data_IF_592639383614
#
_entry.id   IF_592639383614
#
_cell.length_a   1.000
_cell.length_b   1.000
_cell.length_c   1.000
_cell.angle_alpha   90.00
_cell.angle_beta   90.00
_cell.angle_gamma   90.00
#
_symmetry.space_group_name_H-M   'P 1'
#
loop_
_entity.id
_entity.type
_entity.pdbx_description
1 polymer ?
#
# COMPACT_ATOMS: atom_id res chain seq x y z
N UNK A 1 -33.20 2.41 0.45
CA UNK A 1 -32.18 2.18 1.06
C UNK A 1 -30.80 1.33 0.82
N UNK A 2 -29.77 1.46 0.82
CA UNK A 2 -29.24 0.22 0.87
C UNK A 2 -29.12 -1.21 1.71
N UNK A 3 -29.15 -2.16 1.08
CA UNK A 3 -29.09 -3.51 2.13
C UNK A 3 -27.96 -3.76 3.18
N UNK A 4 -28.25 -3.97 4.14
CA UNK A 4 -27.11 -3.87 5.30
C UNK A 4 -26.35 -4.64 4.78
N UNK A 5 -25.08 -4.03 4.89
CA UNK A 5 -23.63 -5.10 4.88
C UNK A 5 -23.77 -6.25 6.10
N UNK A 6 -23.10 -7.25 5.31
CA UNK A 6 -23.59 -8.48 5.98
C UNK A 6 -22.18 -9.42 5.62
N UNK A 7 -21.36 -10.32 6.60
CA UNK A 7 -20.45 -11.40 5.89
C UNK A 7 -20.44 -12.39 7.28
N UNK A 8 -20.33 -13.94 6.74
CA UNK A 8 -19.88 -14.79 7.78
C UNK A 8 -18.39 -15.28 7.41
N UNK A 9 -17.89 -14.98 8.55
CA UNK A 9 -16.56 -15.20 7.91
C UNK A 9 -16.47 -16.54 8.97
N UNK A 10 -15.64 -17.92 8.06
CA UNK A 10 -15.48 -19.10 8.97
C UNK A 10 -13.39 -18.97 8.38
N UNK A 11 -12.84 -19.39 9.36
CA UNK A 11 -11.13 -19.74 9.42
C UNK A 11 -10.82 -21.52 9.02
N UNK A 12 -10.29 -21.43 8.34
CA UNK A 12 -9.61 -23.30 8.11
C UNK A 12 -8.90 -23.50 9.47
N UNK A 13 -7.79 -24.60 9.14
CA UNK A 13 -7.23 -25.12 9.63
C UNK A 13 -5.91 -24.27 9.93
N UNK A 14 -5.43 -23.16 8.50
CA UNK A 14 -4.62 -22.45 8.55
C UNK A 14 -5.03 -21.21 9.08
N UNK A 15 -6.03 -21.01 9.29
CA UNK A 15 -6.26 -19.26 9.65
C UNK A 15 -6.67 -18.82 8.54
N UNK A 16 -6.92 -19.11 7.55
CA UNK A 16 -6.97 -18.33 6.05
C UNK A 16 -8.81 -17.75 6.59
N UNK A 17 -8.98 -16.84 6.36
CA UNK A 17 -10.60 -16.71 6.25
C UNK A 17 -11.04 -16.46 5.14
N UNK A 18 -12.15 -17.30 4.72
CA UNK A 18 -13.32 -17.73 4.16
C UNK A 18 -14.63 -16.76 4.18
N UNK A 19 -14.73 -16.02 3.17
CA UNK A 19 -15.87 -15.02 3.62
C UNK A 19 -16.80 -15.06 2.74
N UNK A 20 -18.29 -15.19 3.41
CA UNK A 20 -19.23 -15.44 2.53
C UNK A 20 -20.21 -14.46 3.12
N UNK A 21 -20.97 -14.17 1.36
CA UNK A 21 -21.91 -12.98 1.48
C UNK A 21 -22.53 -13.02 0.56
N UNK A 22 -23.81 -12.45 0.32
CA UNK A 22 -25.05 -12.54 -0.59
C UNK A 22 -25.10 -11.06 -1.97
N UNK A 23 -23.32 -10.44 -1.41
CA UNK A 23 -23.27 -9.46 -2.31
C UNK A 23 -21.88 -8.69 -2.35
N UNK A 24 -20.89 -8.62 -3.47
CA UNK A 24 -20.22 -8.04 -3.89
C UNK A 24 -19.60 -6.97 -2.21
N UNK A 25 -20.71 -6.02 -1.74
CA UNK A 25 -20.06 -5.08 -1.26
C UNK A 25 -20.45 -5.68 0.23
N UNK A 26 -21.05 -6.46 0.73
CA UNK A 26 -20.89 -7.40 1.93
C UNK A 26 -19.59 -8.51 2.08
N UNK A 27 -19.09 -9.45 0.68
CA UNK A 27 -17.90 -9.79 1.15
C UNK A 27 -17.05 -8.90 1.16
N UNK A 28 -16.81 -7.37 0.28
CA UNK A 28 -15.72 -6.85 0.56
C UNK A 28 -15.58 -5.94 1.99
N UNK A 29 -16.94 -6.37 3.17
CA UNK A 29 -17.10 -5.70 4.32
C UNK A 29 -16.42 -6.91 5.10
N UNK A 30 -16.81 -8.23 4.98
CA UNK A 30 -16.12 -8.97 5.55
C UNK A 30 -14.82 -9.15 5.76
N UNK A 31 -14.10 -9.40 4.18
CA UNK A 31 -12.82 -9.50 4.00
C UNK A 31 -12.07 -8.25 5.01
N UNK A 32 -12.19 -6.86 4.80
CA UNK A 32 -11.70 -5.71 5.36
C UNK A 32 -11.89 -5.56 6.82
N UNK A 33 -13.47 -6.88 7.49
CA UNK A 33 -12.73 -6.68 8.86
C UNK A 33 -11.81 -8.16 9.44
N UNK A 34 -11.84 -8.97 8.51
CA UNK A 34 -10.68 -9.93 8.69
C UNK A 34 -9.55 -9.74 8.38
N UNK A 35 -9.02 -9.07 7.23
CA UNK A 35 -7.73 -8.45 7.74
C UNK A 35 -7.57 -7.41 8.49
N UNK A 36 -8.59 -6.56 9.12
CA UNK A 36 -8.14 -5.74 10.23
C UNK A 36 -7.79 -6.92 11.70
N UNK A 37 -8.52 -7.97 11.76
CA UNK A 37 -8.38 -8.91 12.55
C UNK A 37 -7.22 -9.51 12.74
N UNK A 38 -6.19 -9.87 11.63
CA UNK A 38 -5.34 -10.62 11.29
C UNK A 38 -3.95 -9.64 11.17
N UNK A 39 -3.50 -8.47 10.65
CA UNK A 39 -2.85 -7.21 10.72
C UNK A 39 -2.99 -6.04 10.83
N UNK A 40 -3.81 -5.94 11.75
CA UNK A 40 -4.42 -4.42 12.06
C UNK A 40 -3.01 -3.07 12.29
N UNK A 41 -1.64 -3.56 13.01
CA UNK A 41 -0.54 -2.85 13.28
C UNK A 41 0.38 -2.61 11.77
N UNK A 42 0.15 -3.61 10.58
CA UNK A 42 0.57 -3.59 9.91
C UNK A 42 -0.18 -2.44 8.84
N UNK A 43 -1.54 -2.82 8.60
CA UNK A 43 -2.08 -2.07 8.06
C UNK A 43 -2.18 -0.46 8.43
N UNK A 44 -2.37 -0.05 9.61
CA UNK A 44 -2.04 0.89 10.38
C UNK A 44 -1.14 1.97 9.38
N UNK A 45 0.22 1.23 9.86
CA UNK A 45 1.62 1.72 9.72
C UNK A 45 1.61 2.36 7.98
N UNK A 46 1.15 0.93 7.52
CA UNK A 46 1.16 1.48 5.81
C UNK A 46 0.14 2.15 5.26
N UNK A 47 -1.00 2.71 6.22
CA UNK A 47 -1.77 3.97 5.93
C UNK A 47 -1.24 4.94 6.46
N UNK A 48 -0.21 5.20 7.72
CA UNK A 48 0.19 6.41 8.23
C UNK A 48 1.16 6.62 7.16
N UNK A 49 1.71 5.47 6.51
CA UNK A 49 2.85 6.11 5.58
C UNK A 49 2.22 6.85 4.85
N UNK A 50 1.12 6.22 3.92
CA UNK A 50 0.22 6.97 2.70
C UNK A 50 -0.20 8.37 3.00
N UNK A 51 -0.90 8.06 4.12
CA UNK A 51 -1.05 9.33 4.62
C UNK A 51 -0.41 10.72 4.91
N UNK A 52 1.00 10.49 5.06
CA UNK A 52 2.05 11.47 5.28
C UNK A 52 1.88 11.89 6.89
N UNK A 53 1.30 10.88 7.47
CA UNK A 53 1.20 10.54 8.86
C UNK A 53 1.55 9.96 9.96
N UNK A 54 3.08 9.10 9.49
CA UNK A 54 3.90 8.26 9.91
C UNK A 54 5.11 8.80 11.55
N UNK A 55 5.07 10.44 11.07
CA UNK A 55 5.88 10.76 12.42
C UNK A 55 4.56 10.81 13.41
N UNK A 56 3.34 10.76 13.48
CA UNK A 56 2.53 10.47 15.08
C UNK A 56 2.68 8.63 15.56
N UNK A 57 2.78 8.34 15.16
CA UNK A 57 3.96 6.74 15.17
C UNK A 57 5.30 6.67 15.90
N UNK A 58 6.19 7.03 15.18
CA UNK A 58 7.61 6.68 15.51
C UNK A 58 8.45 8.23 15.70
N UNK A 59 7.87 9.32 15.68
CA UNK A 59 7.95 10.70 16.18
C UNK A 59 9.25 11.15 14.86
N UNK A 60 10.34 12.02 15.41
CA UNK A 60 10.94 13.10 14.25
C UNK A 60 11.29 12.04 13.44
N UNK A 61 11.80 10.60 13.22
CA UNK A 61 12.48 9.84 12.17
C UNK A 61 11.62 9.08 11.41
N UNK A 62 9.98 9.53 11.44
CA UNK A 62 9.30 9.86 10.65
C UNK A 62 8.75 11.13 9.59
N UNK A 63 8.93 12.11 10.01
CA UNK A 63 9.00 12.94 9.55
C UNK A 63 9.04 13.47 7.73
N UNK A 64 10.02 12.89 7.35
CA UNK A 64 10.48 12.63 6.04
C UNK A 64 9.72 11.98 4.80
N UNK A 65 8.82 10.78 5.84
CA UNK A 65 8.44 10.20 4.92
C UNK A 65 7.10 11.36 4.71
N UNK A 66 6.92 11.52 5.74
CA UNK A 66 5.33 12.41 5.72
C UNK A 66 5.48 13.38 4.88
N UNK A 67 6.42 14.64 4.64
CA UNK A 67 6.96 15.29 3.79
C UNK A 67 6.80 14.72 2.56
N UNK A 68 7.32 13.70 2.27
CA UNK A 68 7.46 13.16 0.53
C UNK A 68 6.08 12.62 0.38
N UNK A 69 4.82 12.16 1.26
CA UNK A 69 4.25 11.63 0.86
C UNK A 69 3.16 13.04 0.70
N UNK A 70 3.25 14.41 1.34
CA UNK A 70 2.57 15.46 1.60
C UNK A 70 2.90 16.36 -0.14
N UNK A 71 3.94 16.28 -0.68
CA UNK A 71 4.73 16.48 -1.16
C UNK A 71 4.43 15.71 -2.75
N UNK A 72 3.87 14.62 -2.35
CA UNK A 72 3.17 14.05 -3.87
C UNK A 72 2.11 13.95 -3.75
N UNK A 73 1.32 14.53 -2.86
CA UNK A 73 0.06 15.60 -3.44
C UNK A 73 -1.01 13.66 -3.06
N UNK A 74 -0.58 13.10 -2.09
CA UNK A 74 -1.37 11.52 -2.53
C UNK A 74 -2.79 11.78 -1.75
N UNK A 75 -2.86 12.01 -0.94
CA UNK A 75 -4.29 12.39 0.14
C UNK A 75 -5.10 13.32 -0.94
N UNK A 76 -5.17 14.64 -1.31
CA UNK A 76 -5.67 15.18 -2.43
C UNK A 76 -6.16 14.63 -3.70
N UNK A 77 -5.13 13.94 -3.94
CA UNK A 77 -5.14 12.88 -5.33
C UNK A 77 -6.31 12.13 -4.72
N UNK A 78 -6.19 10.97 -3.91
CA UNK A 78 -7.11 9.65 -3.54
C UNK A 78 -8.53 10.20 -3.26
N UNK A 79 -8.75 11.54 -2.40
CA UNK A 79 -9.56 12.11 -2.21
C UNK A 79 -10.57 12.15 -3.40
N UNK A 80 -10.22 13.12 -4.71
CA UNK A 80 -10.46 13.68 -5.88
C UNK A 80 -10.40 12.22 -6.42
N UNK A 81 -9.89 11.26 -6.89
CA UNK A 81 -10.46 9.72 -7.36
C UNK A 81 -11.26 9.28 -6.82
N UNK A 82 -11.54 9.19 -5.43
CA UNK A 82 -12.68 8.31 -4.96
C UNK A 82 -13.88 9.38 -5.36
N UNK A 83 -13.97 10.55 -5.01
CA UNK A 83 -15.05 11.83 -5.51
C UNK A 83 -15.53 11.45 -7.25
N UNK A 84 -14.76 11.26 -7.81
CA UNK A 84 -15.69 10.77 -9.52
C UNK A 84 -15.48 9.00 -9.51
N UNK A 85 -15.35 8.22 -9.19
CA UNK A 85 -15.16 6.86 -9.02
C UNK A 85 -16.66 6.42 -9.31
N UNK A 86 -16.73 5.70 -10.35
CA UNK A 86 -17.91 4.97 -10.82
C UNK A 86 -18.75 4.65 -9.70
N UNK A 87 -20.07 4.63 -9.59
CA UNK A 87 -20.84 4.29 -8.14
C UNK A 87 -20.64 2.79 -7.38
N UNK A 88 -20.42 1.86 -8.59
CA UNK A 88 -20.05 0.47 -8.35
C UNK A 88 -18.59 0.13 -7.56
N UNK A 89 -17.77 1.02 -7.63
CA UNK A 89 -16.32 1.15 -6.97
C UNK A 89 -16.33 1.84 -6.40
N UNK A 90 -17.23 2.95 -5.86
CA UNK A 90 -17.26 3.85 -4.57
C UNK A 90 -18.14 3.15 -3.35
N UNK A 91 -18.75 2.18 -3.74
CA UNK A 91 -19.43 1.46 -2.84
C UNK A 91 -18.93 0.60 -2.47
N UNK A 92 -18.05 -0.30 -3.36
CA UNK A 92 -16.98 -1.19 -2.98
C UNK A 92 -15.96 -1.15 -1.52
N UNK A 93 -15.76 0.62 -2.04
CA UNK A 93 -14.12 1.63 -0.68
C UNK A 93 -15.33 1.71 0.22
N UNK A 94 -16.54 2.20 0.24
CA UNK A 94 -17.15 2.38 1.54
C UNK A 94 -17.46 0.91 2.12
N UNK A 95 -17.65 0.00 1.24
CA UNK A 95 -17.70 -1.52 2.28
C UNK A 95 -16.49 -1.83 2.53
N UNK A 96 -15.63 -1.64 1.99
CA UNK A 96 -13.71 -1.92 3.00
C UNK A 96 -14.29 -1.38 4.09
N UNK A 97 -14.24 0.37 4.34
CA UNK A 97 -13.68 1.01 5.46
C UNK A 97 -15.20 0.56 6.25
N UNK A 98 -16.41 0.34 6.16
CA UNK A 98 -17.30 -0.07 6.83
C UNK A 98 -16.56 -1.20 7.83
N UNK A 99 -16.25 -2.27 7.10
CA UNK A 99 -15.75 -3.34 7.59
C UNK A 99 -14.65 -2.97 8.53
N UNK A 100 -13.57 -2.20 7.90
CA UNK A 100 -12.28 -1.85 8.80
C UNK A 100 -13.15 -1.07 10.30
N UNK A 101 -13.66 0.09 9.72
CA UNK A 101 -14.81 0.60 11.06
C UNK A 101 -15.13 -0.42 12.17
N UNK A 102 -15.58 -1.24 11.48
CA UNK A 102 -16.46 -2.34 12.57
C UNK A 102 -15.84 -2.58 13.44
N UNK A 103 -14.14 -3.33 12.97
CA UNK A 103 -13.62 -4.00 13.92
C UNK A 103 -12.62 -3.21 14.59
N UNK A 104 -12.12 -2.00 14.10
CA UNK A 104 -11.95 -0.75 15.17
C UNK A 104 -12.86 -0.43 15.97
N UNK A 105 -14.28 -0.14 15.60
CA UNK A 105 -15.15 0.04 16.75
C UNK A 105 -15.27 -0.98 18.11
N UNK A 106 -14.94 -2.45 17.70
CA UNK A 106 -14.86 -3.21 18.76
C UNK A 106 -13.63 -3.35 19.37
N UNK A 107 -12.54 -2.49 19.46
CA UNK A 107 -11.67 -2.39 20.16
C UNK A 107 -11.53 -1.59 21.14
N UNK A 108 -11.04 -1.43 22.55
CA UNK A 108 -11.00 -0.68 23.29
C UNK A 108 -10.03 0.15 22.83
N UNK A 109 -9.96 1.67 23.04
CA UNK A 109 -9.78 2.73 22.71
C UNK A 109 -7.67 2.79 22.71
N UNK A 110 -7.39 2.17 23.80
CA UNK A 110 -6.23 2.08 24.68
C UNK A 110 -5.44 0.94 23.37
N UNK A 111 -5.92 -0.08 23.28
CA UNK A 111 -5.66 -0.89 22.04
C UNK A 111 -5.27 -0.12 20.76
N UNK A 112 -5.93 0.58 20.53
CA UNK A 112 -5.76 1.62 18.86
C UNK A 112 -4.19 2.47 19.54
N UNK A 113 -3.25 2.34 18.76
CA UNK A 113 -2.14 3.53 18.41
C UNK A 113 -2.56 4.83 18.28
N UNK A 114 -2.64 5.01 16.66
CA UNK A 114 -3.08 6.18 16.21
C UNK A 114 -4.27 6.47 15.14
N UNK A 115 -4.54 5.69 14.63
CA UNK A 115 -5.68 5.28 13.51
C UNK A 115 -6.97 4.77 14.20
N UNK A 116 -8.57 5.93 14.36
CA UNK A 116 -9.69 5.66 14.94
C UNK A 116 -10.52 5.19 14.00
N UNK A 117 -10.09 5.79 12.62
CA UNK A 117 -11.03 5.48 11.84
C UNK A 117 -10.44 5.54 10.07
N UNK A 118 -11.16 4.53 9.36
CA UNK A 118 -10.58 4.18 8.04
C UNK A 118 -11.87 5.31 7.38
N UNK A 119 -11.17 5.63 6.23
CA UNK A 119 -11.94 6.23 5.18
C UNK A 119 -12.05 6.10 3.79
N UNK A 120 -13.16 5.77 3.14
CA UNK A 120 -13.25 5.15 2.21
C UNK A 120 -12.31 5.13 1.22
N UNK A 121 -11.36 6.50 1.28
CA UNK A 121 -10.47 6.80 -0.34
C UNK A 121 -9.13 5.99 0.31
N UNK A 122 -9.03 5.60 1.58
CA UNK A 122 -7.49 5.07 2.09
C UNK A 122 -7.16 4.38 1.49
N UNK A 123 -7.62 3.00 0.87
CA UNK A 123 -7.43 1.93 -0.52
C UNK A 123 -6.39 3.19 -1.39
N UNK A 124 -6.95 3.48 -1.85
CA UNK A 124 -6.54 4.78 -3.20
C UNK A 124 -4.81 5.24 -2.66
N UNK A 125 -5.41 5.57 -1.37
CA UNK A 125 -3.65 6.39 -0.61
C UNK A 125 -2.49 5.63 -0.91
N UNK A 126 -3.19 4.29 -0.23
CA UNK A 126 -2.15 3.02 -0.27
C UNK A 126 -1.61 2.87 -1.37
N UNK A 127 -2.59 2.39 -2.53
CA UNK A 127 -1.72 2.01 -3.95
C UNK A 127 -1.00 2.90 -4.52
N UNK A 128 -1.52 4.50 -4.16
CA UNK A 128 -0.81 5.55 -4.52
C UNK A 128 0.68 5.67 -4.40
N UNK A 129 0.95 5.32 -3.19
CA UNK A 129 1.50 5.50 -2.20
C UNK A 129 2.91 4.28 -2.75
N UNK A 130 2.33 3.05 -2.91
CA UNK A 130 2.94 1.88 -3.23
C UNK A 130 3.53 1.68 -4.37
N UNK A 131 2.64 3.10 -5.25
CA UNK A 131 3.42 3.18 -6.36
C UNK A 131 4.53 4.00 -6.25
N UNK A 132 4.40 5.04 -5.79
CA UNK A 132 5.50 6.14 -5.64
C UNK A 132 6.44 5.02 -5.01
N UNK A 133 6.22 4.29 -3.98
CA UNK A 133 7.42 3.98 -3.49
C UNK A 133 7.94 2.88 -4.31
N UNK A 134 7.52 2.37 -4.73
CA UNK A 134 8.21 1.09 -5.85
C UNK A 134 9.14 1.50 -6.99
N UNK A 135 8.14 2.72 -7.80
CA UNK A 135 8.55 3.26 -9.27
C UNK A 135 9.06 4.47 -9.40
N UNK A 136 8.86 5.49 -8.75
CA UNK A 136 9.48 6.54 -8.32
C UNK A 136 10.41 6.42 -7.62
N UNK A 137 10.86 5.88 -6.20
CA UNK A 137 11.51 6.68 -5.16
C UNK A 137 12.44 5.61 -5.29
N UNK A 138 11.92 4.13 -5.80
CA UNK A 138 12.92 2.79 -6.04
C UNK A 138 13.96 2.85 -6.95
N UNK A 139 13.16 3.36 -8.50
CA UNK A 139 13.92 3.38 -9.38
C UNK A 139 14.57 4.88 -9.66
N UNK A 140 14.04 6.00 -9.25
CA UNK A 140 14.54 7.40 -9.81
C UNK A 140 15.73 7.92 -9.26
N UNK A 141 16.08 6.98 -8.46
CA UNK A 141 17.15 8.05 -7.03
C UNK A 141 16.30 8.95 -6.18
N UNK A 142 14.87 9.39 -6.11
CA UNK A 142 14.39 9.99 -5.61
C UNK A 142 14.67 10.11 -4.03
N UNK A 143 15.02 8.88 -3.94
CA UNK A 143 15.54 8.81 -2.34
C UNK A 143 16.77 9.35 -2.03
N UNK A 144 17.51 10.08 -2.96
CA UNK A 144 18.80 11.10 -2.35
C UNK A 144 18.95 12.14 -2.32
N UNK A 145 20.08 12.54 -2.41
CA UNK A 145 20.14 13.93 -2.37
C UNK A 145 19.28 15.09 -2.11
N UNK A 146 18.99 14.61 -3.56
CA UNK A 146 17.96 15.92 -4.16
C UNK A 146 16.23 15.85 -3.08
N UNK A 147 16.05 14.72 -2.64
CA UNK A 147 14.40 14.44 -1.72
C UNK A 147 15.77 15.32 -0.58
N UNK A 148 16.35 15.29 -0.03
CA UNK A 148 16.92 15.92 1.51
C UNK A 148 17.17 17.18 1.26
N UNK A 149 17.85 17.45 -0.19
CA UNK A 149 18.18 19.00 -0.35
C UNK A 149 16.20 19.85 -0.26
N UNK A 150 15.37 19.03 -1.28
CA UNK A 150 13.85 19.94 -1.07
C UNK A 150 13.33 19.58 0.17
N UNK A 151 13.60 18.63 1.02
CA UNK A 151 13.01 18.98 2.68
C UNK A 151 13.69 20.16 3.16
N UNK A 152 14.69 20.27 3.03
CA UNK A 152 15.86 21.24 3.71
C UNK A 152 15.84 22.26 3.35
N UNK A 153 15.76 22.75 2.07
CA UNK A 153 15.79 24.28 1.32
C UNK A 153 14.43 24.54 0.54
N UNK A 154 13.28 23.43 0.57
CA UNK A 154 11.61 23.49 -0.02
C UNK A 154 12.16 23.40 -1.77
N UNK A 155 10.88 23.57 -2.12
CA UNK A 155 10.54 23.55 -3.28
C UNK A 155 11.48 24.74 -4.24
N UNK A 156 11.94 24.89 -5.20
CA UNK A 156 13.15 26.23 -5.69
C UNK A 156 11.78 26.73 -6.77
N UNK A 157 12.14 28.30 -5.77
CA UNK A 157 11.35 28.77 -6.94
C UNK A 157 11.55 29.28 -8.51
N UNK A 158 10.30 28.94 -9.09
CA UNK A 158 10.44 29.12 -10.28
C UNK A 158 10.91 27.59 -11.77
N UNK A 159 11.07 26.36 -10.32
CA UNK A 159 11.17 24.90 -10.66
C UNK A 159 9.88 24.46 -11.93
N UNK A 160 9.11 25.20 -12.02
CA UNK A 160 7.72 24.36 -12.86
C UNK A 160 8.19 24.71 -13.93
N UNK A 161 9.16 25.03 -14.69
CA UNK A 161 9.13 25.84 -16.23
C UNK A 161 10.48 25.37 -16.12
N UNK A 162 10.79 23.54 -16.41
CA UNK A 162 12.47 23.58 -16.93
C UNK A 162 11.80 22.65 -18.45
N UNK A 163 11.62 23.62 -19.16
CA UNK A 163 12.15 22.64 -20.52
C UNK A 163 13.72 23.19 -20.99
N UNK A 164 14.42 22.25 -20.85
CA UNK A 164 16.06 21.96 -20.94
C UNK A 164 16.54 21.31 -20.28
N UNK A 165 16.46 20.07 -19.65
CA UNK A 165 17.06 19.21 -18.53
C UNK A 165 18.75 19.13 -19.38
N UNK A 166 19.98 19.63 -19.21
CA UNK A 166 20.96 18.31 -19.40
C UNK A 166 20.91 17.02 -18.14
N UNK A 167 20.72 16.25 -18.85
CA UNK A 167 20.95 15.20 -18.04
C UNK A 167 22.11 15.32 -16.84
N UNK A 168 21.98 15.21 -15.35
CA UNK A 168 22.53 14.98 -14.71
C UNK A 168 23.85 13.51 -14.55
N UNK A 169 25.10 13.40 -14.69
CA UNK A 169 25.25 12.16 -14.36
C UNK A 169 25.44 11.26 -13.25
N UNK A 170 24.91 9.79 -13.33
CA UNK A 170 24.68 9.33 -12.30
C UNK A 170 25.38 9.44 -11.10
N UNK A 171 27.21 9.46 -12.02
CA UNK A 171 28.25 8.95 -11.23
C UNK A 171 28.78 10.23 -10.29
N UNK A 172 27.81 11.70 -10.91
CA UNK A 172 28.71 12.98 -10.37
C UNK A 172 27.16 13.49 -9.41
N UNK A 173 25.87 12.42 -9.28
CA UNK A 173 25.32 13.14 -8.44
C UNK A 173 25.83 12.65 -6.49
N UNK A 174 25.26 14.02 -5.86
CA UNK A 174 25.17 14.31 -4.94
C UNK A 174 24.37 13.15 -3.94
N UNK A 175 23.68 12.32 -5.00
CA UNK A 175 23.30 11.17 -4.20
C UNK A 175 23.81 9.75 -4.06
N UNK A 176 25.00 9.65 -4.96
CA UNK A 176 26.59 8.77 -5.01
C UNK A 176 26.79 8.74 -3.90
N UNK A 177 27.60 10.50 -3.62
CA UNK A 177 28.52 10.89 -2.99
C UNK A 177 27.67 10.24 -1.00
N UNK A 178 26.40 10.60 -1.19
CA UNK A 178 25.65 10.31 0.31
C UNK A 178 25.27 8.90 0.61
N UNK A 179 25.25 8.15 -0.59
CA UNK A 179 25.15 6.45 -0.67
C UNK A 179 26.40 6.04 -0.08
N UNK A 180 27.49 6.74 -0.19
CA UNK A 180 28.93 6.60 0.45
C UNK A 180 29.20 6.52 1.62
N UNK A 181 28.47 8.01 1.76
CA UNK A 181 28.60 8.45 3.23
C UNK A 181 27.81 7.57 5.01
N UNK A 182 27.29 6.40 4.40
CA UNK A 182 26.03 6.02 5.23
C UNK A 182 25.80 4.93 4.38
N UNK A 183 26.59 4.33 4.02
CA UNK A 183 25.92 2.66 3.72
C UNK A 183 25.28 1.76 4.38
N UNK A 184 25.14 1.83 5.56
CA UNK A 184 23.62 1.73 6.38
C UNK A 184 22.29 1.71 6.17
N UNK A 185 22.31 3.02 6.16
CA UNK A 185 20.88 3.74 5.23
C UNK A 185 20.39 3.06 4.25
N UNK A 186 21.02 2.80 2.90
CA UNK A 186 21.06 2.64 2.03
C UNK A 186 20.84 0.75 1.79
N UNK A 187 22.00 0.05 2.74
CA UNK A 187 22.03 -1.19 2.91
C UNK A 187 20.88 -1.50 3.74
N UNK A 188 20.11 -1.07 4.25
CA UNK A 188 18.84 -1.51 5.22
C UNK A 188 17.81 -1.17 4.43
N UNK A 189 17.79 0.23 3.40
CA UNK A 189 16.53 0.68 2.46
C UNK A 189 16.84 -0.34 0.87
N UNK A 190 18.09 -0.73 0.92
CA UNK A 190 18.49 -1.55 -0.70
C UNK A 190 18.21 -2.92 -0.24
N UNK A 191 18.41 -3.72 0.95
CA UNK A 191 18.36 -5.57 1.33
C UNK A 191 16.73 -5.17 1.33
N UNK A 192 16.01 -4.28 2.03
CA UNK A 192 14.64 -3.88 2.13
C UNK A 192 13.83 -3.53 0.82
N UNK A 193 14.60 -3.24 -0.30
CA UNK A 193 14.02 -2.79 -1.75
C UNK A 193 14.97 -4.15 -2.48
N UNK A 194 15.73 -4.80 -1.96
CA UNK A 194 16.66 -6.02 -2.94
C UNK A 194 17.10 -5.62 -4.12
N UNK A 195 18.19 -5.56 -4.23
CA UNK A 195 18.92 -5.76 -5.78
C UNK A 195 18.84 -7.22 -6.52
N UNK A 196 17.38 -7.25 -5.96
CA UNK A 196 16.79 -9.02 -6.52
C UNK A 196 16.32 -8.53 -7.45
N UNK A 197 16.21 -9.47 -8.90
CA UNK A 197 15.60 -8.76 -9.48
C UNK A 197 13.67 -9.18 -9.55
N UNK A 198 12.95 -8.17 -9.81
CA UNK A 198 11.62 -8.14 -9.37
C UNK A 198 11.29 -8.99 -10.45
N UNK A 199 10.46 -9.68 -10.05
CA UNK A 199 9.71 -10.79 -11.11
C UNK A 199 8.44 -11.20 -10.42
N UNK A 200 7.93 -12.41 -11.08
CA UNK A 200 6.57 -13.22 -10.36
C UNK A 200 6.57 -14.46 -11.64
N UNK A 201 6.62 -15.43 -11.58
CA UNK A 201 6.88 -16.56 -11.96
C UNK A 201 4.41 -17.14 -12.03
N UNK A 202 4.63 -17.22 -13.59
CA UNK A 202 2.86 -17.91 -14.19
C UNK A 202 3.18 -19.09 -14.78
N UNK A 203 2.73 -19.93 -14.58
CA UNK A 203 3.15 -21.51 -15.42
C UNK A 203 0.69 -21.81 -15.79
N UNK A 204 0.37 -21.84 -16.63
CA UNK A 204 -0.45 -22.10 -17.18
C UNK A 204 -0.52 -23.55 -17.94
N UNK A 205 -0.95 -24.81 -17.67
CA UNK A 205 -1.36 -26.18 -18.13
C UNK A 205 -2.49 -26.32 -18.68
N UNK A 206 -2.41 -26.32 -20.11
CA UNK A 206 -3.62 -26.39 -20.10
C UNK A 206 -4.41 -27.42 -20.36
N UNK A 207 -6.26 -27.53 -20.13
CA UNK A 207 -6.51 -29.40 -20.19
C UNK A 207 -6.09 -30.25 -20.22
N UNK A 208 -5.56 -30.35 -21.99
CA UNK A 208 -5.31 -31.26 -22.82
C UNK A 208 -3.53 -32.38 -22.17
N UNK A 209 -3.29 -31.36 -21.43
CA UNK A 209 -2.12 -31.77 -20.45
C UNK A 209 -1.79 -32.22 -18.89
N UNK A 210 -2.93 -31.91 -18.77
CA UNK A 210 -3.03 -32.79 -17.54
C UNK A 210 -4.11 -34.29 -17.01
N UNK A 211 -3.72 -34.92 -15.78
CA UNK A 211 -4.58 -36.17 -16.33
C UNK A 211 -5.95 -36.09 -15.79
N UNK A 212 -6.12 -34.83 -14.97
CA UNK A 212 -7.69 -34.82 -14.38
C UNK A 212 -8.24 -33.54 -15.58
N UNK A 213 -8.11 -33.56 -17.04
CA UNK A 213 -9.01 -32.94 -17.87
C UNK A 213 -9.13 -31.50 -17.46
N UNK A 214 -8.44 -30.69 -16.10
CA UNK A 214 -8.46 -29.46 -15.72
C UNK A 214 -7.16 -28.74 -16.27
N UNK A 215 -7.70 -27.06 -16.60
CA UNK A 215 -6.75 -26.04 -16.41
C UNK A 215 -5.90 -26.40 -15.26
N UNK A 216 -4.30 -26.11 -14.75
CA UNK A 216 -3.65 -25.70 -13.95
C UNK A 216 -2.98 -24.23 -14.04
N UNK A 217 -3.24 -23.50 -12.98
CA UNK A 217 -2.65 -22.10 -13.08
C UNK A 217 -1.81 -22.23 -11.62
N UNK A 218 -0.43 -22.13 -11.99
CA UNK A 218 0.61 -21.63 -10.66
C UNK A 218 1.15 -19.93 -11.11
N UNK A 219 0.35 -19.50 -9.89
CA UNK A 219 1.21 -17.96 -9.93
C UNK A 219 1.74 -17.87 -8.58
N UNK A 220 3.35 -17.04 -8.71
CA UNK A 220 4.59 -17.36 -7.79
C UNK A 220 4.66 -15.46 -7.52
N UNK A 221 3.97 -14.93 -6.66
CA UNK A 221 4.43 -13.38 -6.50
C UNK A 221 5.46 -13.29 -6.09
N UNK A 222 6.55 -12.78 -6.51
CA UNK A 222 7.80 -12.47 -6.18
C UNK A 222 7.84 -11.00 -4.91
N UNK A 223 6.91 -11.01 -3.87
CA UNK A 223 7.09 -10.14 -2.90
C UNK A 223 7.25 -10.74 -1.63
N UNK A 224 7.39 -9.72 -0.48
CA UNK A 224 8.04 -9.37 0.58
C UNK A 224 6.73 -9.95 1.65
N UNK A 225 7.22 -10.62 2.50
CA UNK A 225 6.36 -10.69 4.20
C UNK A 225 6.19 -9.99 4.74
N UNK A 226 6.74 -8.39 4.55
CA UNK A 226 6.88 -7.30 5.25
C UNK A 226 6.52 -6.01 4.60
N UNK A 227 5.68 -4.79 5.14
CA UNK A 227 5.56 -3.98 4.75
C UNK A 227 4.40 -3.76 3.44
N UNK A 228 4.76 -2.64 2.47
CA UNK A 228 3.11 -2.48 1.95
C UNK A 228 3.66 -3.51 0.65
N UNK A 229 4.47 -4.46 0.27
CA UNK A 229 4.46 -5.54 -0.23
C UNK A 229 3.53 -6.76 0.14
N UNK A 230 3.41 -6.77 1.70
CA UNK A 230 2.71 -8.04 2.39
C UNK A 230 1.39 -8.79 1.62
N UNK A 231 1.08 -9.69 1.55
CA UNK A 231 -0.26 -10.29 0.99
C UNK A 231 -0.62 -11.00 2.08
N UNK A 232 -2.14 -10.36 2.32
CA UNK A 232 -3.13 -11.58 3.04
C UNK A 232 -3.72 -12.46 2.03
N UNK A 233 -4.23 -13.36 2.46
CA UNK A 233 -4.55 -14.50 1.76
C UNK A 233 -5.94 -14.82 2.32
N UNK A 234 -6.95 -14.77 1.22
CA UNK A 234 -8.50 -14.67 1.85
C UNK A 234 -9.45 -15.19 0.65
N UNK A 235 -10.00 -15.85 1.16
CA UNK A 235 -11.07 -16.67 0.02
C UNK A 235 -12.42 -15.63 0.39
N UNK A 236 -13.35 -15.39 -0.79
CA UNK A 236 -14.55 -14.60 -0.76
C UNK A 236 -15.31 -15.65 -1.78
N UNK A 237 -16.58 -15.44 -1.52
CA UNK A 237 -17.75 -16.53 -1.86
C UNK A 237 -19.25 -15.31 -1.76
N UNK A 238 -19.64 -15.09 -2.69
CA UNK A 238 -21.11 -14.73 -3.31
C UNK A 238 -21.72 -15.86 -3.86
N UNK A 239 -23.28 -15.76 -2.85
CA UNK A 239 -23.95 -16.90 -3.14
C UNK A 239 -25.16 -16.30 -3.90
#
# INVERSE_FOLDING_TARGET
GDAPLTATIHRDAWGVPHVLSDTDRGAVFGMAWALAEDDWPLIEENYLHALGRYAELVGETGVRDDWMARALEIVPLSVREYENAPPRIRGLLDSFAAGMNEWLSSRPPDELRVLRRIEPWFPLALIRYKYYQNEYLGYAGLRGAWAERLFRDGWPAGAGRANGQRAVDPAESEAARLAEADPRYYEAQFDALGRRPRGSNEWAVAPSRTAAGHALLLINPHQRFVGVSYFDEVQMTIS
#
